data_IF_008888067650
#
_entry.id   IF_008888067650
#
_cell.length_a   1.000
_cell.length_b   1.000
_cell.length_c   1.000
_cell.angle_alpha   90.00
_cell.angle_beta   90.00
_cell.angle_gamma   90.00
#
_symmetry.space_group_name_H-M   'P 1'
#
loop_
_entity.id
_entity.type
_entity.pdbx_description
1 polymer ?
#
# COMPACT_ATOMS: atom_id res chain seq x y z
N UNK A 1 3.30 30.89 -2.17
CA UNK A 1 1.57 31.15 -2.33
C UNK A 1 1.24 29.47 -2.32
N UNK A 2 0.43 29.32 -1.40
CA UNK A 2 -0.25 27.60 -1.10
C UNK A 2 -1.00 26.81 -1.96
N UNK A 3 -0.99 26.20 -2.38
CA UNK A 3 -1.71 25.29 -3.54
C UNK A 3 -2.78 25.16 -2.58
N UNK A 4 -4.37 25.19 -3.30
CA UNK A 4 -5.69 25.29 -2.71
C UNK A 4 -5.76 23.55 -2.40
N UNK A 5 -7.00 23.67 -1.19
CA UNK A 5 -6.64 21.52 -0.77
C UNK A 5 -7.78 21.11 -1.97
N UNK A 6 -8.17 21.51 -2.87
CA UNK A 6 -9.29 20.69 -3.85
C UNK A 6 -8.34 20.45 -4.78
N UNK A 7 -7.03 21.47 -5.07
CA UNK A 7 -6.21 21.19 -6.29
C UNK A 7 -5.21 19.83 -5.17
N UNK A 8 -4.90 19.54 -4.31
CA UNK A 8 -4.24 18.67 -3.15
C UNK A 8 -4.93 17.55 -3.59
N UNK A 9 -6.56 17.51 -3.56
CA UNK A 9 -7.15 16.05 -3.66
C UNK A 9 -7.00 15.44 -4.70
N UNK A 10 -7.23 16.31 -6.37
CA UNK A 10 -6.96 16.00 -7.45
C UNK A 10 -5.70 15.46 -7.40
N UNK A 11 -4.93 16.13 -7.13
CA UNK A 11 -3.18 15.73 -7.46
C UNK A 11 -3.14 14.41 -6.88
N UNK A 12 -3.69 14.34 -5.72
CA UNK A 12 -3.50 12.78 -4.87
C UNK A 12 -3.99 11.85 -5.67
N UNK A 13 -5.30 11.85 -5.97
CA UNK A 13 -5.87 10.96 -6.77
C UNK A 13 -5.26 10.34 -8.33
N UNK A 14 -4.58 12.04 -8.88
CA UNK A 14 -3.60 11.77 -10.24
C UNK A 14 -2.69 10.78 -10.14
N UNK A 15 -1.79 11.14 -8.57
CA UNK A 15 -0.45 10.51 -8.58
C UNK A 15 -0.56 9.08 -8.34
N UNK A 16 -1.73 8.99 -7.42
CA UNK A 16 -2.45 7.17 -6.82
C UNK A 16 -2.19 6.78 -7.95
N UNK A 17 -2.98 6.79 -9.05
CA UNK A 17 -3.63 6.13 -10.00
C UNK A 17 -2.27 6.11 -11.07
N UNK A 18 -1.78 6.91 -11.14
CA UNK A 18 -1.03 6.73 -12.01
C UNK A 18 0.58 5.99 -11.55
N UNK A 19 0.80 6.01 -10.33
CA UNK A 19 1.31 4.91 -9.76
C UNK A 19 1.54 3.18 -10.32
N UNK A 20 -0.01 3.23 -10.37
CA UNK A 20 -0.43 1.52 -10.49
C UNK A 20 0.05 1.13 -12.07
N UNK A 21 -0.13 2.26 -13.11
CA UNK A 21 0.43 2.29 -14.64
C UNK A 21 1.66 1.35 -14.56
N UNK A 22 2.67 1.85 -13.36
CA UNK A 22 3.63 1.25 -13.08
C UNK A 22 3.53 -0.34 -12.34
N UNK A 23 3.08 0.04 -11.09
CA UNK A 23 3.44 -1.48 -10.20
C UNK A 23 2.45 -2.68 -10.63
N UNK A 24 1.26 -2.18 -11.62
CA UNK A 24 0.19 -3.10 -12.47
C UNK A 24 1.11 -4.30 -13.00
N UNK A 25 2.74 -3.56 -13.70
CA UNK A 25 3.58 -4.30 -14.06
C UNK A 25 3.78 -5.62 -13.12
N UNK A 26 4.33 -6.57 -13.58
CA UNK A 26 5.11 -8.00 -13.40
C UNK A 26 6.56 -7.15 -12.59
N UNK A 27 6.83 -8.05 -11.38
CA UNK A 27 7.63 -7.16 -10.80
C UNK A 27 9.08 -6.82 -11.53
N UNK A 28 9.79 -8.50 -12.15
CA UNK A 28 10.62 -8.55 -13.26
C UNK A 28 10.80 -7.61 -14.41
N UNK A 29 9.61 -7.10 -14.59
CA UNK A 29 9.32 -6.27 -16.15
C UNK A 29 9.80 -4.68 -15.71
N UNK A 30 9.67 -4.37 -14.41
CA UNK A 30 9.62 -2.77 -14.35
C UNK A 30 10.92 -2.42 -14.48
N UNK A 31 11.23 -1.67 -14.95
CA UNK A 31 12.75 -1.19 -15.23
C UNK A 31 13.14 -0.09 -14.14
N UNK A 32 14.67 -0.19 -13.95
CA UNK A 32 14.85 1.14 -12.82
C UNK A 32 14.56 2.14 -12.97
N UNK A 33 14.17 3.04 -14.04
CA UNK A 33 13.81 3.96 -14.23
C UNK A 33 12.17 4.34 -13.88
N UNK A 34 11.33 2.80 -14.11
CA UNK A 34 9.94 3.21 -13.66
C UNK A 34 9.94 2.72 -12.42
N UNK A 35 10.52 2.31 -11.83
CA UNK A 35 10.74 2.56 -10.11
C UNK A 35 10.97 3.53 -9.25
N UNK A 36 11.89 3.99 -10.06
CA UNK A 36 12.15 5.50 -9.68
C UNK A 36 10.96 6.40 -9.77
N UNK A 37 10.52 6.02 -10.85
CA UNK A 37 9.32 7.37 -11.24
C UNK A 37 7.91 6.47 -10.15
N UNK A 38 7.41 5.58 -10.17
CA UNK A 38 6.46 4.49 -9.15
C UNK A 38 6.71 5.53 -7.92
N UNK A 39 7.91 5.64 -7.76
CA UNK A 39 8.34 5.77 -6.19
C UNK A 39 7.54 7.29 -5.91
N UNK A 40 8.30 7.78 -6.32
CA UNK A 40 8.04 9.25 -6.35
C UNK A 40 6.53 9.69 -6.93
N UNK A 41 5.90 9.21 -7.80
CA UNK A 41 4.56 9.44 -7.70
C UNK A 41 4.13 8.99 -6.33
N UNK A 42 4.17 7.81 -5.61
CA UNK A 42 3.52 7.19 -4.62
C UNK A 42 3.84 8.31 -3.07
N UNK A 43 4.75 8.68 -3.28
CA UNK A 43 5.40 9.82 -2.17
C UNK A 43 4.37 10.99 -2.86
N UNK A 44 4.22 11.76 -3.87
CA UNK A 44 3.43 12.59 -4.45
C UNK A 44 2.04 12.39 -4.08
N UNK A 45 1.51 11.31 -4.00
CA UNK A 45 -0.03 10.86 -3.75
C UNK A 45 0.03 11.32 -1.77
N UNK A 46 1.06 10.37 -1.28
CA UNK A 46 1.46 10.56 0.31
C UNK A 46 1.11 11.96 0.67
N UNK A 47 1.82 13.02 0.14
CA UNK A 47 2.07 14.58 0.20
C UNK A 47 0.70 15.20 0.06
N UNK A 48 0.48 14.87 -1.25
CA UNK A 48 -1.07 15.45 -1.41
C UNK A 48 -2.31 15.10 -0.83
N UNK A 49 -2.38 14.03 -0.24
CA UNK A 49 -3.17 13.33 0.96
C UNK A 49 -3.68 14.08 2.06
N UNK A 50 -2.09 14.30 2.37
CA UNK A 50 -1.99 15.26 4.17
C UNK A 50 -2.71 16.69 3.73
N UNK A 51 -2.99 17.00 2.61
CA UNK A 51 -3.46 18.39 2.16
C UNK A 51 -4.64 18.22 1.89
N UNK A 52 -5.57 17.64 1.60
CA UNK A 52 -6.20 17.50 0.31
C UNK A 52 -7.64 17.96 1.28
N UNK A 53 -8.35 18.22 0.39
CA UNK A 53 -9.76 18.85 0.80
C UNK A 53 -10.60 17.15 1.66
N UNK A 54 -11.34 16.80 2.65
CA UNK A 54 -12.10 15.83 2.67
C UNK A 54 -11.04 14.94 3.05
N UNK A 55 -10.19 14.72 3.46
CA UNK A 55 -8.93 13.37 3.39
C UNK A 55 -9.29 13.19 4.88
N UNK A 56 -9.38 12.03 4.84
CA UNK A 56 -9.61 11.07 6.34
C UNK A 56 -8.53 10.38 6.55
N UNK A 57 -8.51 9.66 7.78
CA UNK A 57 -7.49 8.59 8.32
C UNK A 57 -7.31 7.40 7.14
N UNK A 58 -8.14 7.01 6.40
CA UNK A 58 -8.13 5.97 5.36
C UNK A 58 -7.19 6.34 4.33
N UNK A 59 -7.50 7.44 4.05
CA UNK A 59 -6.50 8.21 2.84
C UNK A 59 -4.99 7.85 3.01
N UNK A 60 -4.83 8.31 4.56
CA UNK A 60 -3.05 8.38 4.76
C UNK A 60 -3.04 7.07 5.44
N UNK A 61 -3.83 6.40 5.55
CA UNK A 61 -4.03 4.18 5.65
C UNK A 61 -3.42 4.15 4.38
N UNK A 62 -3.73 4.50 3.00
CA UNK A 62 -4.37 4.12 1.65
C UNK A 62 -2.65 4.40 0.81
N UNK A 63 -2.18 5.73 1.38
CA UNK A 63 -1.28 6.14 1.06
C UNK A 63 0.11 5.37 1.57
N UNK A 64 -0.11 5.08 2.65
CA UNK A 64 1.00 4.19 3.59
C UNK A 64 1.02 3.13 2.90
N UNK A 65 0.28 2.40 2.53
CA UNK A 65 0.28 0.60 2.76
C UNK A 65 0.50 1.45 0.06
N UNK A 66 0.06 2.00 0.01
CA UNK A 66 0.99 2.56 -1.58
C UNK A 66 2.39 2.66 -1.55
N UNK A 67 2.63 3.08 -0.62
CA UNK A 67 4.25 3.38 -0.31
C UNK A 67 4.63 1.43 -0.08
N UNK A 68 4.57 1.26 1.22
CA UNK A 68 4.65 0.36 1.50
C UNK A 68 4.52 -1.00 0.37
N UNK A 69 4.00 -0.87 -0.53
CA UNK A 69 3.89 -1.86 -1.89
C UNK A 69 5.09 -1.75 -2.72
N UNK A 70 5.11 -0.47 -3.17
CA UNK A 70 6.20 0.20 -3.91
C UNK A 70 7.14 -0.29 -3.26
N UNK A 71 8.20 -0.45 -2.05
CA UNK A 71 8.92 -0.18 -1.63
C UNK A 71 9.32 -1.59 -1.67
N UNK A 72 8.79 -2.89 -0.97
CA UNK A 72 8.28 -4.00 -1.35
C UNK A 72 8.61 -4.67 -2.49
N UNK A 73 7.84 -3.96 -3.36
CA UNK A 73 8.23 -4.64 -5.28
C UNK A 73 9.43 -4.28 -5.53
N UNK A 74 10.25 -3.11 -5.10
CA UNK A 74 11.52 -2.70 -5.43
C UNK A 74 12.40 -3.52 -4.41
N UNK A 75 12.21 -4.59 -3.67
CA UNK A 75 12.98 -6.00 -2.94
C UNK A 75 13.51 -4.75 -1.65
N UNK A 76 12.97 -3.73 -1.24
CA UNK A 76 13.45 -3.00 -0.21
C UNK A 76 12.77 -2.74 0.96
N UNK A 77 12.90 -4.23 1.41
CA UNK A 77 11.97 -4.78 2.90
C UNK A 77 11.91 -3.55 4.20
N UNK A 78 13.41 -2.84 4.45
CA UNK A 78 12.61 -1.86 5.27
C UNK A 78 12.19 -1.15 5.47
N UNK A 79 12.39 -0.29 4.54
CA UNK A 79 11.41 0.66 3.74
C UNK A 79 9.69 0.28 4.23
N UNK A 80 9.43 -0.71 3.28
CA UNK A 80 8.25 -1.25 3.38
C UNK A 80 7.65 -1.39 4.31
N UNK A 81 8.87 -1.99 5.53
CA UNK A 81 8.13 -2.35 7.11
C UNK A 81 7.83 -1.24 7.38
N UNK A 82 8.61 0.09 7.04
CA UNK A 82 8.14 1.37 7.81
C UNK A 82 6.95 1.84 7.66
N UNK A 83 6.48 1.58 6.15
CA UNK A 83 4.99 2.08 5.72
C UNK A 83 4.32 1.16 5.97
N UNK A 84 4.37 0.14 6.11
CA UNK A 84 3.49 -1.04 6.35
C UNK A 84 3.02 -0.69 7.79
N UNK A 85 4.07 -1.02 9.10
CA UNK A 85 4.01 -0.28 10.00
C UNK A 85 3.17 1.50 10.62
N UNK A 86 3.63 1.87 9.58
CA UNK A 86 2.83 3.44 9.41
C UNK A 86 0.77 3.11 9.45
N UNK A 87 0.80 2.25 8.42
CA UNK A 87 -0.30 1.56 7.65
C UNK A 87 -1.44 1.28 9.30
N UNK A 88 -0.41 0.43 9.68
CA UNK A 88 -1.37 -0.55 10.75
C UNK A 88 -1.31 0.58 12.15
N UNK A 89 -0.57 1.58 12.25
CA UNK A 89 -0.86 2.38 13.29
C UNK A 89 -1.82 3.17 13.06
N UNK A 90 -2.06 3.40 11.84
CA UNK A 90 -3.30 4.57 11.65
C UNK A 90 -4.70 3.62 11.75
N UNK A 91 -4.34 2.41 11.32
CA UNK A 91 -5.59 2.01 11.50
C UNK A 91 -6.20 1.36 13.01
N UNK A 92 -5.51 1.21 13.51
CA UNK A 92 -5.71 1.38 15.48
C UNK A 92 -5.84 2.00 15.82
N UNK A 93 -5.29 3.76 15.40
CA UNK A 93 -5.75 5.11 16.15
C UNK A 93 -6.51 5.37 15.91
N UNK A 94 -7.71 4.97 14.63
CA UNK A 94 -8.61 5.57 14.04
C UNK A 94 -9.17 4.36 14.02
N UNK A 95 -9.12 3.53 14.17
CA UNK A 95 -10.16 2.36 14.22
C UNK A 95 -10.71 2.11 12.98
N UNK A 96 -9.97 1.78 12.57
CA UNK A 96 -10.28 1.65 11.00
C UNK A 96 -10.42 -0.26 10.49
N UNK A 97 -11.55 -0.50 9.82
CA UNK A 97 -11.67 -1.91 10.32
C UNK A 97 -11.39 -2.70 8.58
N UNK A 98 -12.27 -3.77 8.18
CA UNK A 98 -12.62 -4.14 6.92
C UNK A 98 -11.64 -4.06 5.73
N UNK A 99 -11.64 -3.34 4.85
CA UNK A 99 -11.24 -3.18 3.84
C UNK A 99 -9.66 -2.21 4.29
N UNK A 100 -9.55 -1.50 4.63
CA UNK A 100 -8.43 -0.72 5.14
C UNK A 100 -7.37 -1.68 5.90
N UNK A 101 -8.21 -2.36 7.36
CA UNK A 101 -7.15 -3.33 8.32
C UNK A 101 -6.44 -4.58 7.24
N UNK A 102 -7.48 -5.05 6.35
CA UNK A 102 -6.96 -6.36 5.73
C UNK A 102 -5.76 -5.73 4.69
N UNK A 103 -6.04 -4.48 4.24
CA UNK A 103 -4.38 -4.28 3.60
C UNK A 103 -3.19 -3.74 4.48
N UNK A 104 -3.71 -3.29 5.97
CA UNK A 104 -2.73 -2.74 6.60
C UNK A 104 -2.09 -4.69 6.98
N UNK A 105 -2.66 -5.59 7.26
CA UNK A 105 -2.21 -6.83 7.30
C UNK A 105 -1.51 -7.35 5.86
N UNK A 106 -1.78 -7.01 4.81
CA UNK A 106 -1.11 -7.64 3.70
C UNK A 106 0.07 -6.80 3.13
N UNK A 107 0.26 -5.40 3.49
CA UNK A 107 1.32 -4.88 4.07
C UNK A 107 2.70 -5.28 4.64
N UNK A 108 2.27 -5.67 6.08
CA UNK A 108 2.87 -5.84 7.13
C UNK A 108 3.19 -7.40 5.94
N UNK A 109 2.80 -8.58 5.77
CA UNK A 109 2.82 -9.78 4.90
C UNK A 109 4.13 -9.62 4.18
N UNK A 110 3.77 -8.77 3.47
CA UNK A 110 5.28 -8.34 2.04
C UNK A 110 6.10 -8.15 2.23
N UNK A 111 6.83 -6.98 3.31
CA UNK A 111 7.34 -6.18 4.13
C UNK A 111 7.84 -7.65 4.80
N UNK A 112 7.36 -8.20 5.37
CA UNK A 112 8.20 -9.65 6.36
C UNK A 112 8.55 -10.66 5.14
N UNK A 113 8.18 -11.45 4.14
CA UNK A 113 8.35 -11.69 2.83
C UNK A 113 9.49 -11.36 2.35
N UNK A 114 9.92 -9.94 1.79
CA UNK A 114 10.78 -8.73 1.14
C UNK A 114 12.08 -9.19 2.41
N UNK A 115 12.00 -9.30 3.83
CA UNK A 115 12.61 -9.29 4.80
C UNK A 115 13.14 -10.77 4.99
N UNK A 116 12.72 -11.68 4.61
CA UNK A 116 13.16 -13.25 4.17
C UNK A 116 12.28 -13.99 6.00
N UNK A 117 11.10 -12.66 6.07
CA UNK A 117 10.82 -13.49 7.44
C UNK A 117 9.27 -14.33 7.31
N UNK A 118 9.75 -16.00 6.81
CA UNK A 118 8.64 -16.33 6.48
C UNK A 118 7.73 -16.71 7.21
N UNK A 119 7.51 -17.02 8.57
CA UNK A 119 6.80 -17.22 9.59
C UNK A 119 5.65 -15.61 9.87
N UNK A 120 6.23 -14.81 10.00
CA UNK A 120 6.02 -13.24 10.14
C UNK A 120 4.81 -13.25 8.55
N UNK A 121 5.87 -13.35 7.88
CA UNK A 121 4.34 -13.15 6.84
C UNK A 121 3.35 -13.77 6.23
N UNK A 122 3.25 -15.41 7.11
CA UNK A 122 2.14 -16.23 6.49
C UNK A 122 1.03 -15.63 7.36
N UNK A 123 1.83 -15.34 9.00
CA UNK A 123 0.55 -14.90 9.73
C UNK A 123 0.09 -13.85 9.63
N UNK A 124 0.65 -12.60 9.26
CA UNK A 124 -0.25 -11.95 8.60
C UNK A 124 -0.48 -12.17 6.80
N UNK A 125 -0.40 -12.98 6.02
CA UNK A 125 -0.98 -13.01 5.47
C UNK A 125 -2.43 -13.87 5.16
N UNK A 126 -2.44 -14.70 6.14
CA UNK A 126 -3.47 -15.50 6.74
C UNK A 126 -4.42 -14.77 7.61
N UNK A 127 -4.13 -13.37 8.52
CA UNK A 127 -4.52 -12.64 8.76
C UNK A 127 -5.48 -11.48 7.84
N UNK A 128 -4.72 -11.14 7.02
CA UNK A 128 -5.74 -10.26 5.68
C UNK A 128 -6.74 -11.10 5.16
N UNK A 129 -6.48 -12.34 5.06
CA UNK A 129 -7.51 -13.31 4.02
C UNK A 129 -8.87 -13.67 5.10
N UNK A 130 -8.73 -13.39 6.65
CA UNK A 130 -9.79 -13.77 7.81
C UNK A 130 -10.70 -12.39 7.81
N UNK A 131 -9.73 -11.28 7.62
CA UNK A 131 -11.00 -10.22 8.04
C UNK A 131 -11.83 -9.98 7.01
N UNK A 132 -12.87 -9.56 7.95
CA UNK A 132 -14.53 -9.24 7.40
C UNK A 132 -14.39 -8.20 6.33
N UNK A 133 -14.72 -8.42 5.46
CA UNK A 133 -14.94 -7.22 4.22
C UNK A 133 -16.62 -7.53 3.76
N UNK A 134 -17.09 -6.32 4.06
CA UNK A 134 -18.77 -6.21 3.94
C UNK A 134 -19.08 -5.90 1.90
N UNK A 135 -18.45 -5.16 1.70
CA UNK A 135 -18.96 -5.13 0.08
C UNK A 135 -17.78 -6.61 -0.71
N UNK A 136 -18.64 -6.79 -1.38
CA UNK A 136 -17.65 -8.23 -1.98
C UNK A 136 -16.95 -7.97 -3.25
N UNK A 137 -17.06 -6.87 -3.88
CA UNK A 137 -16.05 -6.29 -4.66
C UNK A 137 -14.86 -5.61 -4.09
N UNK A 138 -14.76 -5.57 -3.05
CA UNK A 138 -13.60 -4.69 -2.10
C UNK A 138 -13.17 -6.58 -1.94
N UNK A 139 -13.70 -7.05 -1.40
CA UNK A 139 -12.97 -8.67 -0.90
C UNK A 139 -12.51 -9.26 -2.14
N UNK A 140 -13.39 -9.25 -3.39
CA UNK A 140 -12.60 -9.96 -4.35
C UNK A 140 -11.14 -9.17 -5.00
N UNK A 141 -11.16 -7.37 -4.67
CA UNK A 141 -10.13 -6.79 -4.90
C UNK A 141 -8.92 -7.22 -3.75
N UNK A 142 -8.97 -7.09 -2.67
CA UNK A 142 -7.87 -8.02 -1.53
C UNK A 142 -7.85 -9.45 -2.08
N UNK A 143 -8.66 -10.67 -2.05
CA UNK A 143 -8.15 -11.55 -2.41
C UNK A 143 -7.27 -11.90 -3.57
N UNK A 144 -7.52 -10.78 -4.66
CA UNK A 144 -6.52 -10.63 -5.81
C UNK A 144 -5.34 -10.36 -5.83
N UNK A 145 -5.04 -9.49 -4.67
CA UNK A 145 -3.68 -9.02 -4.22
C UNK A 145 -3.21 -9.59 -3.66
N UNK A 146 -3.84 -10.72 -2.66
CA UNK A 146 -2.95 -11.36 -1.55
C UNK A 146 -2.51 -12.89 -2.39
N UNK A 147 -3.30 -12.88 -3.91
CA UNK A 147 -2.74 -13.92 -4.59
C UNK A 147 -1.92 -13.81 -5.75
N UNK A 148 -1.52 -12.38 -5.54
CA UNK A 148 -0.72 -11.70 -6.75
C UNK A 148 1.00 -11.58 -6.32
N UNK A 149 2.08 -11.93 -7.09
CA UNK A 149 3.25 -11.85 -6.43
C UNK A 149 3.55 -10.43 -6.60
N UNK A 150 4.87 -10.08 -5.79
CA UNK A 150 6.31 -10.96 -5.24
C UNK A 150 6.00 -11.48 -4.03
N UNK A 151 5.91 -12.29 -3.56
CA UNK A 151 5.55 -13.04 -2.27
C UNK A 151 7.39 -13.80 -1.58
N UNK A 152 8.15 -13.54 -3.14
CA UNK A 152 9.98 -13.60 -2.16
C UNK A 152 9.58 -15.19 -1.34
N UNK A 153 10.04 -15.30 -0.09
CA UNK A 153 10.01 -16.67 0.26
C UNK A 153 9.19 -17.37 0.87
N UNK A 154 7.71 -16.95 0.75
CA UNK A 154 6.17 -17.92 0.90
C UNK A 154 5.65 -17.88 -0.42
N UNK A 155 6.27 -17.49 -1.61
CA UNK A 155 5.75 -17.63 -3.11
C UNK A 155 5.56 -19.24 -3.29
#
# INVERSE_FOLDING_TARGET
MAVDPSTHRFLAIEANNSTWEILGKPADQILPDEAEEMTRRAYAAAYHWQRAEGSTPANSARADWLLSRVWAVRGQGDQAMLYAKRCMATCETSSLVDFDLAYAHEALARAHACLGQASEARRHKERASQISIADPEDKAVVDGDLASEPWFVIS
#
